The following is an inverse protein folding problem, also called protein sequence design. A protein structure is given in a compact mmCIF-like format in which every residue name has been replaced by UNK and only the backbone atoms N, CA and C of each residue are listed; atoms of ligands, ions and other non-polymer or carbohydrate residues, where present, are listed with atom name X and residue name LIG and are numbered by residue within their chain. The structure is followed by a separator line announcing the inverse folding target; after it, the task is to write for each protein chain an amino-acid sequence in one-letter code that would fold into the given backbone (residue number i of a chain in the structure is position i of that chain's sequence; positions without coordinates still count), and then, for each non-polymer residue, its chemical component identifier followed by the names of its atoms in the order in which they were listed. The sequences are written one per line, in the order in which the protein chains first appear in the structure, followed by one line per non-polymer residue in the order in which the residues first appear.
data_IF_668478310630
#
_entry.id   IF_668478310630
#
_cell.length_a   1.000
_cell.length_b   1.000
_cell.length_c   1.000
_cell.angle_alpha   90.00
_cell.angle_beta   90.00
_cell.angle_gamma   90.00
#
_symmetry.space_group_name_H-M   'P 1'
#
loop_
_entity.id
_entity.type
_entity.pdbx_description
1 polymer ?
#
# COMPACT_ATOMS: atom_id res chain seq x y z
N UNK A 1 15.50 -16.33 27.25
CA UNK A 1 15.66 -16.09 26.30
C UNK A 1 14.56 -15.32 25.72
N UNK A 2 13.96 -13.66 25.03
CA UNK A 2 13.10 -13.28 24.79
C UNK A 2 12.85 -14.42 23.31
N UNK A 3 11.25 -14.31 22.97
CA UNK A 3 11.21 -15.03 21.62
C UNK A 3 11.76 -14.50 20.78
N UNK A 4 12.26 -14.83 19.22
CA UNK A 4 12.53 -14.41 18.30
C UNK A 4 11.46 -13.58 18.12
N UNK A 5 11.58 -12.24 17.34
CA UNK A 5 10.75 -11.02 16.94
C UNK A 5 9.99 -11.35 15.69
N UNK A 6 8.55 -12.20 15.60
CA UNK A 6 8.04 -12.73 14.54
C UNK A 6 8.36 -12.18 13.07
N UNK A 7 8.54 -12.92 12.37
CA UNK A 7 9.32 -12.31 10.76
C UNK A 7 7.71 -11.92 10.05
N UNK A 8 7.51 -10.67 9.68
CA UNK A 8 6.98 -10.59 8.42
C UNK A 8 6.79 -11.19 7.01
N UNK A 9 6.15 -11.70 6.69
CA UNK A 9 6.74 -12.52 5.12
C UNK A 9 5.60 -11.33 4.29
N UNK A 10 6.19 -10.43 3.28
CA UNK A 10 5.54 -9.97 2.13
C UNK A 10 5.77 -10.50 1.52
N UNK A 11 4.65 -10.13 0.04
CA UNK A 11 4.37 -10.27 -0.89
C UNK A 11 4.22 -8.67 -1.78
N UNK A 12 5.18 -7.82 -2.54
CA UNK A 12 4.15 -6.59 -2.89
C UNK A 12 4.88 -6.57 -4.26
N UNK A 13 4.67 -6.28 -5.77
CA UNK A 13 5.07 -5.85 -7.06
C UNK A 13 5.53 -4.92 -7.00
N UNK A 14 6.69 -4.10 -7.63
CA UNK A 14 6.72 -2.62 -7.60
C UNK A 14 6.71 -1.99 -8.69
N UNK A 15 5.91 -0.80 -8.47
CA UNK A 15 5.70 -0.16 -9.66
C UNK A 15 5.84 0.92 -10.03
N UNK A 16 7.00 0.80 -11.79
CA UNK A 16 7.97 1.45 -12.06
C UNK A 16 7.12 3.41 -11.83
N UNK A 17 5.92 3.33 -12.08
CA UNK A 17 5.53 4.57 -12.54
C UNK A 17 5.01 5.53 -11.15
N UNK A 18 5.83 5.48 -10.18
CA UNK A 18 5.50 5.62 -8.48
C UNK A 18 6.60 6.62 -8.33
N UNK A 19 7.48 7.07 -9.35
CA UNK A 19 8.63 7.65 -8.85
C UNK A 19 9.39 7.26 -7.53
N UNK A 20 9.63 5.59 -7.44
CA UNK A 20 9.91 5.38 -5.87
C UNK A 20 9.43 5.47 -4.69
N UNK A 21 7.65 5.78 -4.76
CA UNK A 21 7.30 6.35 -3.65
C UNK A 21 7.09 4.87 -3.20
N UNK A 22 6.87 3.75 -3.82
CA UNK A 22 6.46 2.32 -3.84
C UNK A 22 8.05 1.76 -3.05
N UNK A 23 8.95 2.18 -3.26
CA UNK A 23 10.56 1.46 -2.40
C UNK A 23 10.48 2.50 -0.99
N UNK A 24 9.95 3.46 -1.00
CA UNK A 24 10.15 4.65 0.08
C UNK A 24 9.17 3.79 1.25
N UNK A 25 8.05 3.76 0.98
CA UNK A 25 6.93 2.94 1.69
C UNK A 25 7.25 1.77 2.27
N UNK A 26 8.22 0.78 1.61
CA UNK A 26 8.35 -0.49 1.65
C UNK A 26 9.74 -0.50 1.94
N UNK A 27 10.69 0.55 2.58
CA UNK A 27 11.86 0.92 3.51
C UNK A 27 11.88 1.47 4.45
N UNK A 28 10.96 2.46 4.55
CA UNK A 28 9.88 2.52 6.13
C UNK A 28 9.63 1.24 7.01
N UNK A 29 8.57 0.53 6.13
CA UNK A 29 7.97 -0.39 6.80
C UNK A 29 8.75 -1.00 7.53
N UNK A 30 10.01 -1.85 6.44
CA UNK A 30 11.08 -2.63 6.84
C UNK A 30 11.98 -2.03 8.02
N UNK A 31 12.24 -0.95 8.06
CA UNK A 31 12.92 -0.05 9.37
C UNK A 31 12.02 -0.19 10.47
N UNK A 32 10.92 -0.19 10.75
CA UNK A 32 10.37 -0.35 11.84
C UNK A 32 9.37 -1.81 11.78
N UNK A 33 9.93 -2.52 11.18
CA UNK A 33 9.17 -3.93 10.62
C UNK A 33 9.83 -5.08 10.94
N UNK A 34 10.18 -6.32 11.28
CA UNK A 34 11.07 -6.87 10.93
C UNK A 34 10.76 -8.01 9.65
N UNK A 35 10.64 -6.93 8.41
CA UNK A 35 9.59 -7.53 7.55
C UNK A 35 10.83 -8.39 6.35
N UNK A 36 10.43 -9.29 5.65
CA UNK A 36 11.35 -10.35 4.70
C UNK A 36 10.09 -10.15 3.34
N UNK A 37 10.93 -10.06 1.90
CA UNK A 37 9.98 -9.60 0.83
C UNK A 37 9.99 -11.03 0.41
N UNK A 38 8.96 -11.82 0.37
CA UNK A 38 9.10 -13.35 -0.10
C UNK A 38 7.90 -13.33 -1.60
N UNK A 39 8.53 -14.57 -2.05
CA UNK A 39 7.03 -15.27 -3.13
C UNK A 39 6.01 -14.96 -2.37
N UNK A 40 5.26 -15.23 -3.52
CA UNK A 40 3.90 -15.09 -3.30
C UNK A 40 3.02 -16.74 -2.81
N UNK A 41 3.73 -17.42 -2.83
CA UNK A 41 3.42 -18.37 -1.86
C UNK A 41 4.04 -18.30 -0.73
N UNK A 42 4.68 -17.71 -0.18
CA UNK A 42 5.35 -18.19 1.00
C UNK A 42 5.12 -16.87 1.96
N UNK A 43 4.44 -15.61 1.54
CA UNK A 43 4.39 -14.36 2.19
C UNK A 43 3.14 -15.18 3.33
N UNK A 44 2.78 -14.04 4.40
CA UNK A 44 1.80 -13.65 5.38
C UNK A 44 1.02 -12.83 4.35
N UNK A 45 1.39 -12.05 4.39
CA UNK A 45 0.43 -10.73 3.92
C UNK A 45 1.15 -9.76 2.14
N UNK A 46 -0.13 -9.39 1.76
CA UNK A 46 0.86 -9.51 0.28
C UNK A 46 -0.21 -7.65 0.12
N UNK A 47 0.89 -6.75 0.16
CA UNK A 47 0.92 -5.05 -0.33
C UNK A 47 0.48 -5.24 -1.39
N UNK A 48 -0.74 -4.18 -1.67
CA UNK A 48 -0.95 -4.23 -3.40
C UNK A 48 -0.88 -2.57 -3.62
N UNK A 49 -0.10 -1.84 -4.62
CA UNK A 49 0.13 -0.84 -4.27
C UNK A 49 -0.71 -0.45 -5.99
N UNK A 50 -1.69 0.98 -6.02
CA UNK A 50 -2.82 1.33 -7.04
C UNK A 50 -3.06 2.67 -6.95
N UNK A 51 -2.23 3.21 -8.04
CA UNK A 51 -2.26 3.90 -8.87
C UNK A 51 -3.62 4.45 -8.82
N UNK A 52 -4.12 5.96 -8.36
CA UNK A 52 -5.11 6.77 -8.29
C UNK A 52 -5.24 7.61 -9.49
N UNK A 53 -5.46 7.27 -10.57
CA UNK A 53 -5.21 8.76 -11.79
C UNK A 53 -6.31 9.31 -12.53
N UNK A 54 -7.38 8.01 -12.92
CA UNK A 54 -8.33 8.54 -14.14
C UNK A 54 -9.80 7.64 -13.28
N UNK A 55 -9.99 6.72 -13.19
CA UNK A 55 -10.43 6.48 -12.55
C UNK A 55 -10.91 5.11 -11.48
N UNK A 56 -11.03 5.81 -10.32
CA UNK A 56 -10.84 4.89 -9.17
C UNK A 56 -11.23 3.61 -8.63
N UNK A 57 -12.61 3.59 -9.30
CA UNK A 57 -13.31 2.13 -9.84
C UNK A 57 -12.62 1.05 -10.22
N UNK A 58 -12.09 1.98 -11.65
CA UNK A 58 -11.40 0.79 -12.62
C UNK A 58 -9.83 0.41 -12.40
N UNK A 59 -9.45 1.19 -11.61
CA UNK A 59 -8.42 0.90 -10.63
C UNK A 59 -8.10 -0.14 -9.82
N UNK A 60 -8.86 0.13 -9.20
CA UNK A 60 -9.25 -1.06 -8.00
C UNK A 60 -9.59 -1.88 -8.21
N UNK A 61 -10.56 -2.01 -9.15
CA UNK A 61 -11.24 -3.45 -9.75
C UNK A 61 -9.85 -4.06 -10.42
N UNK A 62 -9.17 -3.43 -11.35
CA UNK A 62 -8.25 -3.93 -11.50
C UNK A 62 -7.11 -4.40 -11.02
N UNK A 63 -6.89 -3.72 -10.17
CA UNK A 63 -5.92 -4.15 -8.63
C UNK A 63 -6.46 -5.33 -7.67
N UNK A 64 -7.62 -5.62 -7.55
CA UNK A 64 -8.43 -6.78 -7.00
C UNK A 64 -8.71 -7.99 -7.91
N UNK A 65 -8.82 -7.73 -9.48
CA UNK A 65 -8.40 -8.90 -9.89
C UNK A 65 -7.48 -9.62 -10.73
N UNK A 66 -6.25 -8.65 -10.90
CA UNK A 66 -4.97 -8.86 -11.18
C UNK A 66 -4.17 -9.39 -10.64
N UNK A 67 -3.81 -8.78 -9.80
CA UNK A 67 -3.40 -9.40 -7.84
C UNK A 67 -4.80 -10.86 -7.81
N UNK A 68 -3.69 -11.66 -7.76
CA UNK A 68 -4.76 -13.11 -7.12
C UNK A 68 -5.11 -12.97 -5.60
N UNK A 69 -5.15 -11.92 -4.93
CA UNK A 69 -5.76 -11.67 -3.96
C UNK A 69 -7.31 -12.35 -3.54
N UNK A 70 -8.02 -12.92 -4.56
CA UNK A 70 -9.05 -13.54 -4.47
C UNK A 70 -9.09 -14.82 -4.42
N UNK A 71 -8.22 -15.03 -4.79
CA UNK A 71 -7.71 -16.37 -4.78
C UNK A 71 -6.34 -17.44 -4.10
N UNK A 72 -5.86 -16.08 -3.67
CA UNK A 72 -4.69 -16.57 -1.90
C UNK A 72 -5.36 -16.93 -1.01
N UNK A 73 -6.69 -16.46 -0.35
CA UNK A 73 -6.87 -16.74 1.04
C UNK A 73 -6.23 -15.87 1.97
N UNK A 74 -5.14 -14.74 1.44
CA UNK A 74 -4.00 -14.24 2.72
C UNK A 74 -4.89 -13.34 2.59
N UNK A 75 -4.32 -12.14 4.16
CA UNK A 75 -4.77 -11.23 4.28
C UNK A 75 -3.94 -10.06 2.75
N UNK A 76 -4.90 -8.87 2.02
CA UNK A 76 -3.90 -8.08 1.64
C UNK A 76 -4.07 -6.54 2.47
N UNK A 77 -3.57 -5.75 1.88
CA UNK A 77 -3.39 -4.71 2.02
C UNK A 77 -3.33 -3.42 0.49
N UNK A 78 -4.21 -2.77 0.43
CA UNK A 78 -4.32 -1.92 -0.85
C UNK A 78 -3.84 -0.50 -0.38
N UNK A 79 -3.36 -0.16 -1.19
CA UNK A 79 -2.42 1.56 -0.99
C UNK A 79 -2.31 2.12 -2.16
N UNK A 80 -3.93 2.92 -1.80
CA UNK A 80 -4.14 3.99 -2.63
C UNK A 80 -3.08 4.95 -2.90
N UNK A 81 -2.81 5.22 -4.43
CA UNK A 81 -1.94 5.98 -4.41
C UNK A 81 -1.67 6.81 -5.27
N UNK A 82 -2.03 8.19 -4.62
CA UNK A 82 -2.32 9.30 -5.54
C UNK A 82 -1.55 10.32 -6.28
N UNK A 83 -1.31 10.67 -7.53
CA UNK A 83 -0.34 11.67 -8.02
C UNK A 83 -0.93 12.61 -7.50
N UNK A 84 0.15 13.51 -6.07
CA UNK A 84 -0.83 14.56 -6.05
C UNK A 84 0.93 15.54 -5.08
N UNK A 85 0.73 16.36 -4.86
CA UNK A 85 1.54 17.57 -4.23
C UNK A 85 0.75 18.05 -2.62
N UNK A 86 -0.37 18.13 -3.11
CA UNK A 86 -1.14 18.51 -1.80
C UNK A 86 -1.31 17.67 -1.06
N UNK A 87 -0.49 18.08 0.37
CA UNK A 87 -0.79 17.66 1.67
C UNK A 87 -2.67 17.83 2.46
N UNK A 88 -3.39 18.23 1.72
CA UNK A 88 -4.23 18.50 1.76
C UNK A 88 -5.56 17.75 1.39
N UNK A 89 -4.74 16.92 0.21
CA UNK A 89 -5.86 16.38 -0.86
C UNK A 89 -6.93 15.57 -0.17
N UNK A 90 -7.99 15.80 -0.56
CA UNK A 90 -9.52 14.79 -0.43
C UNK A 90 -9.56 14.12 -1.10
N UNK A 91 -9.56 12.92 -0.04
CA UNK A 91 -9.54 11.16 -0.72
C UNK A 91 -11.33 11.02 -0.42
N UNK A 92 -12.28 11.98 0.19
CA UNK A 92 -13.65 11.67 0.43
C UNK A 92 -14.56 10.90 -0.73
N UNK A 93 -14.07 11.23 -2.05
CA UNK A 93 -14.74 10.44 -2.89
C UNK A 93 -14.55 9.05 -3.66
N UNK A 94 -13.05 8.55 -2.68
CA UNK A 94 -12.49 7.27 -3.50
C UNK A 94 -13.07 6.03 -2.01
N UNK A 95 -13.62 7.37 -0.83
CA UNK A 95 -13.58 6.21 0.46
C UNK A 95 -15.18 5.40 0.38
N UNK A 96 -15.95 5.96 -0.74
CA UNK A 96 -17.35 5.07 -0.96
C UNK A 96 -17.11 4.55 -1.98
N UNK A 97 -16.57 3.86 -2.15
CA UNK A 97 -16.77 2.28 -3.28
C UNK A 97 -17.24 0.98 -2.44
N UNK A 98 -18.04 0.75 -3.25
CA UNK A 98 -18.65 -0.79 -2.27
C UNK A 98 -17.46 -1.50 -2.51
N UNK A 99 -16.75 -1.78 -3.47
CA UNK A 99 -15.21 -3.01 -3.80
C UNK A 99 -14.15 -2.90 -2.12
N UNK A 100 -14.32 -1.33 -1.14
CA UNK A 100 -13.36 -1.19 -0.42
C UNK A 100 -14.04 -1.12 0.81
N UNK A 101 -14.99 -2.23 1.77
CA UNK A 101 -15.75 -1.87 2.59
C UNK A 101 -15.34 -3.20 3.41
N UNK A 102 -14.85 -4.05 2.58
CA UNK A 102 -14.26 -5.52 3.57
C UNK A 102 -12.97 -5.48 2.94
N UNK A 103 -12.54 -4.26 2.85
CA UNK A 103 -10.44 -4.65 2.49
C UNK A 103 -10.17 -3.07 3.13
N UNK A 104 -8.66 -3.98 3.72
CA UNK A 104 -8.10 -2.75 4.45
C UNK A 104 -7.47 -2.31 3.62
N UNK A 105 -7.51 -0.94 3.21
CA UNK A 105 -6.95 0.41 2.28
C UNK A 105 -6.39 1.30 3.18
N UNK A 106 -5.27 1.98 2.40
CA UNK A 106 -4.80 3.71 3.29
C UNK A 106 -4.50 4.17 1.75
N UNK A 107 -4.54 5.52 1.92
CA UNK A 107 -4.57 6.53 0.83
C UNK A 107 -2.59 7.17 1.65
N UNK A 108 -2.26 6.81 -0.12
CA UNK A 108 -0.58 7.73 0.34
C UNK A 108 -0.53 8.60 -1.22
N UNK A 109 0.13 9.85 -0.95
CA UNK A 109 -0.09 10.85 -1.49
C UNK A 109 1.74 10.36 -2.28
N UNK A 110 1.89 10.69 -3.12
CA UNK A 110 2.73 10.83 -4.04
C UNK A 110 3.15 11.89 -5.22
N UNK A 111 4.43 12.41 -5.60
CA UNK A 111 4.99 13.40 -6.24
C UNK A 111 6.19 13.49 -6.57
N UNK A 112 6.67 13.76 -8.25
CA UNK A 112 7.89 13.64 -8.71
C UNK A 112 8.57 14.77 -7.95
N UNK A 113 8.09 15.78 -7.64
CA UNK A 113 9.01 16.89 -7.51
C UNK A 113 9.32 16.88 -5.64
N UNK A 114 8.87 16.02 -4.85
CA UNK A 114 8.86 15.67 -3.66
C UNK A 114 9.89 14.40 -3.46
N UNK A 115 10.19 13.95 -4.38
CA UNK A 115 11.42 12.97 -4.93
C UNK A 115 10.39 11.25 -4.46
N UNK A 116 9.38 11.10 -4.98
CA UNK A 116 8.32 10.15 -4.80
C UNK A 116 7.20 10.47 -3.78
N UNK A 117 7.69 9.86 -2.73
CA UNK A 117 6.52 9.82 -1.15
C UNK A 117 6.42 11.18 -0.68
N UNK A 118 5.48 12.23 -0.19
CA UNK A 118 5.14 13.47 -0.19
C UNK A 118 5.40 13.39 1.55
N UNK A 119 5.68 14.62 2.14
CA UNK A 119 5.83 14.21 3.25
C UNK A 119 4.60 14.83 4.26
N UNK A 120 3.85 14.14 4.46
CA UNK A 120 2.58 14.96 5.05
C UNK A 120 2.01 14.03 5.92
N UNK A 121 1.18 14.24 7.08
CA UNK A 121 0.42 13.79 7.98
C UNK A 121 0.04 12.35 7.75
N UNK A 122 -1.14 12.18 6.48
CA UNK A 122 -1.83 11.19 5.73
C UNK A 122 -0.29 10.35 5.36
N UNK A 123 0.46 10.48 4.71
CA UNK A 123 1.67 9.36 4.70
C UNK A 123 2.31 9.02 6.26
N UNK A 124 2.27 9.57 6.78
CA UNK A 124 2.86 9.65 8.29
C UNK A 124 2.08 8.34 8.86
N UNK A 125 0.42 8.42 8.77
CA UNK A 125 -0.96 7.41 9.23
C UNK A 125 -1.00 6.43 8.78
N UNK A 126 -0.56 6.86 7.71
CA UNK A 126 -0.86 5.47 6.44
C UNK A 126 0.47 4.49 6.76
N UNK A 127 1.12 4.46 7.06
CA UNK A 127 2.44 3.79 7.56
C UNK A 127 2.30 3.21 8.63
N UNK A 128 1.96 4.22 9.52
CA UNK A 128 1.30 3.35 10.66
C UNK A 128 0.14 2.29 10.47
N UNK A 129 -0.73 3.03 10.14
CA UNK A 129 -2.00 2.03 10.10
C UNK A 129 -1.51 0.58 9.72
N UNK A 130 -0.60 0.36 8.13
CA UNK A 130 0.10 -0.24 7.56
C UNK A 130 0.66 -1.39 8.63
N UNK A 131 1.20 -0.76 9.64
CA UNK A 131 2.35 -1.69 10.51
C UNK A 131 1.35 -2.21 11.91
N UNK A 132 0.61 -1.38 11.76
CA UNK A 132 -0.17 -2.23 12.80
C UNK A 132 -1.45 -3.16 12.24
N UNK A 133 -1.22 -3.49 11.30
CA UNK A 133 -1.93 -4.97 10.63
C UNK A 133 -1.48 -6.15 10.39
#
# INVERSE_FOLDING_TARGET
FPPPTPVVKVHYTPISDMFGADAAIMTKLKNNLNLVKTTRGNCSVIIVFCPVSRSFESEIRSAMENFPVSSSGKPFILVLMHHTRDHDYSTAGCDTSEMLKHVFYVHVFYHETEKGLVRCNQNAMAIKDIERK
#
